data_IF_728548714042
#
_entry.id   IF_728548714042
#
_cell.length_a   1.000
_cell.length_b   1.000
_cell.length_c   1.000
_cell.angle_alpha   90.00
_cell.angle_beta   90.00
_cell.angle_gamma   90.00
#
_symmetry.space_group_name_H-M   'P 1'
#
loop_
_entity.id
_entity.type
_entity.pdbx_description
1 polymer ?
#
# COMPACT_ATOMS: atom_id res chain seq x y z
N UNK A 1 -37.76 -4.65 -57.95
CA UNK A 1 -38.08 -3.04 -57.57
C UNK A 1 -37.28 -3.03 -56.48
N UNK A 2 -36.58 -1.79 -55.57
CA UNK A 2 -34.79 -1.53 -56.09
C UNK A 2 -34.11 -1.46 -55.30
N UNK A 3 -33.21 -2.08 -54.75
CA UNK A 3 -31.95 -1.15 -55.43
C UNK A 3 -31.10 -1.21 -53.80
N UNK A 4 -29.77 -2.04 -53.84
CA UNK A 4 -28.86 -2.14 -52.77
C UNK A 4 -27.76 -0.87 -53.82
N UNK A 5 -27.40 -0.25 -53.30
CA UNK A 5 -25.76 0.37 -53.34
C UNK A 5 -24.62 -0.57 -52.84
N UNK A 6 -24.06 -0.67 -53.94
CA UNK A 6 -22.48 -1.31 -53.86
C UNK A 6 -21.58 -1.26 -52.97
N UNK A 7 -20.29 -1.39 -52.50
CA UNK A 7 -18.96 -1.39 -52.94
C UNK A 7 -18.49 0.35 -52.89
N UNK A 8 -17.49 0.45 -51.85
CA UNK A 8 -16.19 1.29 -52.46
C UNK A 8 -15.09 0.21 -51.76
N UNK A 9 -13.75 1.06 -52.51
CA UNK A 9 -12.93 0.22 -52.67
C UNK A 9 -11.90 -0.29 -51.72
N UNK A 10 -11.05 -0.96 -51.38
CA UNK A 10 -9.81 -1.39 -50.67
C UNK A 10 -8.89 -0.03 -50.87
N UNK A 11 -8.15 -0.14 -49.64
CA UNK A 11 -6.80 0.70 -50.00
C UNK A 11 -6.11 -0.28 -48.86
N UNK A 12 -5.55 -1.07 -49.69
CA UNK A 12 -3.89 -1.42 -48.95
C UNK A 12 -3.12 -0.26 -48.19
N UNK A 13 -2.37 0.06 -47.18
CA UNK A 13 -1.51 0.35 -46.73
C UNK A 13 -0.76 -0.42 -45.99
N UNK A 14 0.31 -0.93 -45.90
CA UNK A 14 1.69 -1.26 -44.95
C UNK A 14 2.74 -1.20 -45.39
N UNK A 15 3.77 -1.11 -44.88
CA UNK A 15 4.00 -0.91 -43.59
C UNK A 15 4.94 0.51 -43.27
N UNK A 16 4.84 1.08 -42.23
CA UNK A 16 6.58 2.27 -41.76
C UNK A 16 6.41 1.50 -40.30
N UNK A 17 7.96 0.91 -40.91
CA UNK A 17 9.06 0.70 -39.47
C UNK A 17 9.09 1.79 -38.98
N UNK A 18 8.88 2.29 -37.91
CA UNK A 18 9.67 3.43 -36.98
C UNK A 18 9.78 2.94 -35.69
N UNK A 19 11.31 2.41 -35.66
CA UNK A 19 12.10 2.18 -34.49
C UNK A 19 11.92 3.50 -33.52
N UNK A 20 11.39 3.61 -32.52
CA UNK A 20 11.33 4.43 -31.58
C UNK A 20 12.00 3.41 -30.21
N UNK A 21 13.20 4.24 -30.11
CA UNK A 21 14.09 3.97 -29.17
C UNK A 21 13.64 3.55 -27.61
N UNK A 22 13.53 2.42 -27.24
CA UNK A 22 13.15 2.74 -25.54
C UNK A 22 13.80 3.92 -24.92
N UNK A 23 13.10 4.89 -23.99
CA UNK A 23 13.54 5.67 -23.65
C UNK A 23 14.12 5.00 -22.38
N UNK A 24 14.65 4.45 -21.95
CA UNK A 24 15.42 4.44 -20.90
C UNK A 24 15.11 5.81 -19.30
N UNK A 25 14.52 5.41 -18.99
CA UNK A 25 14.44 6.80 -17.45
C UNK A 25 15.88 6.53 -17.32
N UNK A 26 16.72 7.77 -17.27
CA UNK A 26 17.86 7.28 -16.41
C UNK A 26 17.61 6.72 -14.84
N UNK A 27 17.70 5.79 -14.31
CA UNK A 27 17.55 5.58 -13.10
C UNK A 27 18.89 6.38 -12.21
N UNK A 28 18.09 7.09 -11.56
CA UNK A 28 19.39 7.91 -10.80
C UNK A 28 20.37 7.21 -9.69
N UNK A 29 20.92 6.55 -10.46
CA UNK A 29 21.90 5.28 -9.71
C UNK A 29 23.14 5.97 -8.71
N UNK A 30 22.96 7.08 -8.68
CA UNK A 30 24.32 7.84 -7.76
C UNK A 30 23.44 8.24 -6.50
N UNK A 31 24.02 7.70 -5.19
CA UNK A 31 23.46 8.05 -4.36
C UNK A 31 22.59 7.17 -3.58
N UNK A 32 22.48 6.19 -2.55
CA UNK A 32 23.38 6.52 -1.07
C UNK A 32 24.44 5.07 -1.04
N UNK A 33 25.35 5.33 -1.52
CA UNK A 33 26.35 4.89 -0.62
C UNK A 33 27.25 6.13 0.28
N UNK A 34 27.13 6.88 0.26
CA UNK A 34 27.63 8.25 1.24
C UNK A 34 27.08 8.54 2.84
N UNK A 35 25.76 7.58 2.92
CA UNK A 35 25.01 7.54 4.35
C UNK A 35 25.05 6.70 5.42
N UNK A 36 25.38 5.44 4.80
CA UNK A 36 26.25 4.22 5.39
C UNK A 36 26.88 4.45 6.25
N UNK A 37 27.93 5.60 6.22
CA UNK A 37 29.12 5.59 7.00
C UNK A 37 28.53 6.19 8.55
N UNK A 38 27.80 6.01 9.32
CA UNK A 38 27.57 6.70 10.82
C UNK A 38 26.20 6.42 11.13
N UNK A 39 25.85 5.36 11.57
CA UNK A 39 25.37 4.99 12.81
C UNK A 39 25.09 3.57 13.72
N UNK A 40 26.58 3.77 14.10
CA UNK A 40 27.11 2.33 15.23
C UNK A 40 26.37 1.98 16.20
N UNK A 41 25.12 1.71 15.95
CA UNK A 41 24.13 1.43 17.24
C UNK A 41 23.42 0.42 16.69
N UNK A 42 23.14 -0.26 15.49
CA UNK A 42 21.82 -1.21 14.76
C UNK A 42 22.68 -2.36 14.65
N UNK A 43 23.34 -2.87 15.41
CA UNK A 43 23.70 -4.48 14.41
C UNK A 43 22.23 -5.29 14.82
N UNK A 44 21.63 -5.04 13.19
CA UNK A 44 20.58 -6.19 12.69
C UNK A 44 21.83 -7.05 12.18
N UNK A 45 21.76 -8.12 12.76
CA UNK A 45 22.42 -9.97 12.22
C UNK A 45 22.29 -9.71 10.92
N UNK A 46 23.89 -8.84 10.09
CA UNK A 46 24.12 -9.23 8.45
C UNK A 46 24.43 -10.67 8.73
N UNK A 47 23.44 -11.23 7.94
CA UNK A 47 23.76 -12.87 7.10
C UNK A 47 24.66 -12.48 6.07
N UNK A 48 25.16 -13.48 5.59
CA UNK A 48 26.18 -12.58 4.60
C UNK A 48 26.26 -12.66 2.84
N UNK A 49 26.98 -12.00 2.79
CA UNK A 49 26.97 -11.09 1.43
C UNK A 49 26.89 -12.20 0.44
N UNK A 50 25.24 -12.44 -0.18
CA UNK A 50 24.45 -12.35 -1.17
C UNK A 50 25.05 -11.01 -2.14
N UNK A 51 24.63 -10.67 -3.21
CA UNK A 51 24.42 -9.62 -4.19
C UNK A 51 23.31 -9.16 -3.45
N UNK A 52 23.28 -7.99 -2.67
CA UNK A 52 21.64 -7.63 -2.05
C UNK A 52 21.55 -7.15 -3.49
N UNK A 53 20.15 -7.08 -3.50
CA UNK A 53 19.04 -6.87 -4.71
C UNK A 53 19.09 -4.60 -4.33
N UNK A 54 19.03 -4.18 -5.44
CA UNK A 54 19.27 -2.56 -4.96
C UNK A 54 18.13 -2.15 -4.09
N UNK A 55 16.88 -3.05 -4.76
CA UNK A 55 15.33 -2.89 -3.70
C UNK A 55 15.97 -2.93 -1.84
N UNK A 56 16.43 -3.82 -1.96
CA UNK A 56 16.75 -3.96 -0.65
C UNK A 56 17.38 -2.82 0.43
N UNK A 57 18.81 -2.38 -0.82
CA UNK A 57 19.36 -1.14 0.03
C UNK A 57 18.50 0.03 0.08
N UNK A 58 17.58 0.48 -1.18
CA UNK A 58 16.39 1.28 -0.93
C UNK A 58 15.27 1.27 0.26
N UNK A 59 15.03 -0.07 0.19
CA UNK A 59 13.95 -0.41 1.76
C UNK A 59 14.80 0.03 2.84
N UNK A 60 16.08 -0.68 2.91
CA UNK A 60 17.09 -0.31 4.51
C UNK A 60 17.05 0.86 4.87
N UNK A 61 17.49 2.26 3.68
CA UNK A 61 17.57 3.60 3.43
C UNK A 61 16.26 4.03 4.19
N UNK A 62 15.11 3.61 3.53
CA UNK A 62 13.46 3.64 4.25
C UNK A 62 13.14 3.61 5.57
N UNK A 63 13.92 2.43 5.54
CA UNK A 63 13.12 1.85 7.24
C UNK A 63 13.58 2.65 8.55
N UNK A 64 15.21 3.05 8.05
CA UNK A 64 16.39 3.70 8.87
C UNK A 64 15.25 5.07 9.12
N UNK A 65 14.94 5.93 8.16
CA UNK A 65 14.15 6.87 7.85
C UNK A 65 12.90 7.15 8.62
N UNK A 66 12.06 5.98 8.76
CA UNK A 66 10.92 5.55 9.67
C UNK A 66 11.02 5.46 11.24
N UNK A 67 12.37 4.65 11.69
CA UNK A 67 12.73 4.60 12.91
C UNK A 67 13.10 5.96 13.39
N UNK A 68 13.94 6.82 12.82
CA UNK A 68 14.56 8.34 13.10
C UNK A 68 13.32 8.97 13.22
N UNK A 69 11.81 8.87 12.60
CA UNK A 69 10.78 9.83 12.79
C UNK A 69 9.96 8.97 14.41
N UNK A 70 10.72 7.66 14.31
CA UNK A 70 10.10 7.23 15.92
C UNK A 70 8.53 6.41 15.38
N UNK A 71 8.18 6.22 13.94
CA UNK A 71 6.80 6.04 14.07
C UNK A 71 6.85 4.19 14.71
N UNK A 72 7.82 3.47 14.34
CA UNK A 72 7.17 2.34 15.17
C UNK A 72 8.05 1.98 16.35
N UNK A 73 8.20 2.88 16.97
CA UNK A 73 8.76 2.97 18.27
C UNK A 73 7.33 2.63 19.24
N UNK A 74 7.38 1.68 20.10
CA UNK A 74 6.41 0.94 20.18
C UNK A 74 5.29 2.01 21.91
N UNK A 75 5.93 3.37 21.78
CA UNK A 75 5.62 4.50 22.76
C UNK A 75 4.67 5.22 22.01
N UNK A 76 4.66 5.66 20.63
CA UNK A 76 3.90 6.57 19.10
C UNK A 76 2.51 6.57 19.79
N UNK A 77 1.66 6.26 21.37
CA UNK A 77 0.09 6.30 21.10
C UNK A 77 -0.13 7.69 21.24
N UNK A 78 0.66 8.84 20.89
CA UNK A 78 0.70 10.27 20.62
C UNK A 78 1.24 10.44 19.27
N UNK A 79 1.27 9.85 18.40
CA UNK A 79 2.03 10.40 17.01
C UNK A 79 0.78 11.40 16.45
N UNK A 80 1.64 12.26 16.16
CA UNK A 80 0.84 13.70 15.59
C UNK A 80 0.80 13.61 14.41
N UNK A 81 -0.90 14.02 13.61
CA UNK A 81 -1.15 14.10 12.75
C UNK A 81 0.21 14.25 10.75
N UNK A 82 1.31 15.08 11.69
CA UNK A 82 2.07 15.68 10.76
C UNK A 82 3.04 14.30 10.36
N UNK A 83 3.01 13.46 11.98
CA UNK A 83 4.21 12.24 11.51
C UNK A 83 3.20 11.61 10.26
N UNK A 84 2.27 11.25 10.71
CA UNK A 84 1.65 10.09 9.49
C UNK A 84 1.16 10.94 7.95
N UNK A 85 1.60 11.97 7.76
CA UNK A 85 1.34 12.84 6.55
C UNK A 85 2.77 12.10 6.38
N UNK A 86 3.79 12.78 6.73
CA UNK A 86 5.48 12.06 6.26
C UNK A 86 5.60 10.24 6.14
N UNK A 87 4.69 9.70 7.05
CA UNK A 87 4.96 8.17 7.08
C UNK A 87 3.79 8.01 5.26
N UNK A 88 3.14 8.96 5.43
CA UNK A 88 2.30 8.81 3.91
C UNK A 88 3.07 9.03 2.80
N UNK A 89 3.66 10.21 2.93
CA UNK A 89 4.68 10.93 1.33
C UNK A 89 5.71 10.22 1.05
N UNK A 90 6.06 9.36 2.42
CA UNK A 90 7.20 7.92 2.22
C UNK A 90 7.24 6.73 1.67
N UNK A 91 5.84 5.75 2.34
CA UNK A 91 4.57 5.47 1.42
C UNK A 91 4.60 5.83 0.20
N UNK A 92 4.40 6.55 -0.03
CA UNK A 92 4.33 6.73 -1.75
C UNK A 92 5.22 6.70 -2.83
N UNK A 93 6.58 7.45 -1.64
CA UNK A 93 7.75 6.99 -2.31
C UNK A 93 8.52 5.34 -2.82
N UNK A 94 7.80 4.31 -1.86
CA UNK A 94 7.86 3.23 -1.80
C UNK A 94 7.31 2.46 -3.56
N UNK A 95 5.66 2.90 -2.97
CA UNK A 95 5.13 2.67 -4.24
C UNK A 95 5.50 3.37 -5.40
N UNK A 96 5.68 4.37 -6.18
CA UNK A 96 5.69 4.79 -7.25
C UNK A 96 7.40 4.96 -7.74
N UNK A 97 8.42 4.60 -6.49
CA UNK A 97 10.04 3.82 -6.80
C UNK A 97 10.23 2.43 -7.29
N UNK A 98 8.74 1.59 -6.74
CA UNK A 98 9.01 0.35 -7.05
C UNK A 98 9.58 -0.45 -6.21
N UNK A 99 10.07 0.41 -4.67
CA UNK A 99 11.17 -0.02 -3.86
C UNK A 99 10.42 -1.50 -3.01
N UNK A 100 9.31 -1.78 -3.06
CA UNK A 100 8.82 -3.31 -2.47
C UNK A 100 8.35 -3.84 -3.57
N UNK A 101 9.41 -4.79 -3.57
CA UNK A 101 9.20 -6.69 -4.54
C UNK A 101 8.43 -7.69 -3.71
N UNK A 102 7.06 -7.72 -4.12
CA UNK A 102 6.77 -8.76 -3.45
C UNK A 102 6.99 -9.81 -4.07
N UNK A 103 7.47 -10.39 -4.68
CA UNK A 103 8.05 -11.45 -5.30
C UNK A 103 9.50 -12.07 -4.75
N UNK A 104 10.34 -10.87 -4.51
CA UNK A 104 11.63 -10.54 -4.25
C UNK A 104 11.47 -10.85 -2.57
N UNK A 105 10.98 -10.27 -1.91
CA UNK A 105 10.64 -10.39 -0.55
C UNK A 105 10.01 -11.55 0.13
N UNK A 106 9.25 -12.21 -0.99
CA UNK A 106 8.47 -13.67 -0.57
C UNK A 106 9.71 -14.86 -0.42
N UNK A 107 10.41 -14.57 -1.53
CA UNK A 107 11.67 -15.37 -1.91
C UNK A 107 12.35 -15.53 -0.39
N UNK A 108 12.52 -13.97 0.26
CA UNK A 108 13.57 -13.64 0.93
C UNK A 108 13.19 -13.59 2.45
N UNK A 109 11.81 -14.20 2.98
CA UNK A 109 11.11 -14.51 4.03
C UNK A 109 10.60 -13.15 4.97
N UNK A 110 9.92 -12.87 3.80
CA UNK A 110 9.02 -11.96 3.69
C UNK A 110 9.17 -10.78 4.81
N UNK A 111 10.48 -10.05 4.67
CA UNK A 111 10.92 -9.11 5.49
C UNK A 111 10.08 -8.31 6.14
N UNK A 112 10.24 -7.84 4.31
CA UNK A 112 9.89 -6.32 4.34
C UNK A 112 8.09 -6.28 4.43
N UNK A 113 7.21 -7.29 4.24
CA UNK A 113 5.19 -7.69 4.35
C UNK A 113 5.55 -7.35 5.63
N UNK A 114 6.54 -8.16 6.52
CA UNK A 114 6.64 -8.08 8.12
C UNK A 114 6.74 -7.00 8.70
N UNK A 115 7.53 -5.87 8.33
CA UNK A 115 7.72 -4.52 8.60
C UNK A 115 6.57 -3.77 7.92
N UNK A 116 5.84 -3.96 6.72
CA UNK A 116 4.40 -3.30 6.61
C UNK A 116 3.22 -3.68 7.73
N UNK A 117 3.31 -4.83 8.12
CA UNK A 117 2.29 -5.04 9.11
C UNK A 117 2.10 -4.53 10.33
N UNK A 118 3.29 -4.15 10.83
CA UNK A 118 4.25 -3.34 12.13
C UNK A 118 3.30 -1.96 11.66
N UNK A 119 3.75 -1.45 10.77
CA UNK A 119 3.04 -0.35 9.83
C UNK A 119 1.56 -0.43 9.89
N UNK A 120 0.58 -0.77 9.44
CA UNK A 120 -0.76 -1.42 9.71
C UNK A 120 -0.99 -1.07 11.31
N UNK A 121 -0.36 -1.92 12.25
CA UNK A 121 -0.97 -2.40 13.42
C UNK A 121 -0.45 -1.02 14.27
N UNK A 122 0.31 -0.30 13.92
CA UNK A 122 0.50 1.69 14.42
C UNK A 122 -0.79 2.50 13.92
N UNK A 123 -0.81 2.27 12.87
CA UNK A 123 -2.43 3.16 12.17
C UNK A 123 -3.38 2.35 12.52
N UNK A 124 -4.02 1.15 12.90
CA UNK A 124 -5.05 0.90 13.21
C UNK A 124 -5.27 0.88 14.56
N UNK A 125 -4.81 0.77 15.69
CA UNK A 125 -4.26 1.42 16.56
C UNK A 125 -4.57 3.10 16.99
N UNK A 126 -4.46 3.42 16.30
CA UNK A 126 -4.51 4.88 16.38
C UNK A 126 -6.25 5.66 16.67
N UNK A 127 -6.20 6.01 18.02
CA UNK A 127 -7.28 6.60 18.52
C UNK A 127 -8.25 7.07 17.88
N UNK A 128 -7.95 8.14 17.28
CA UNK A 128 -8.04 9.12 16.87
C UNK A 128 -7.71 9.14 15.15
N UNK A 129 -8.15 8.62 14.33
CA UNK A 129 -7.79 8.06 12.91
C UNK A 129 -7.46 9.68 12.20
N UNK A 130 -6.54 10.78 11.62
CA UNK A 130 -7.33 12.13 10.73
C UNK A 130 -6.83 10.98 9.55
N UNK A 131 -6.90 12.19 8.25
CA UNK A 131 -6.89 11.90 7.09
C UNK A 131 -5.59 11.35 6.14
N UNK A 132 -4.67 11.33 6.87
CA UNK A 132 -3.44 10.82 6.59
C UNK A 132 -2.64 9.49 7.28
N UNK A 133 -3.98 9.12 8.10
CA UNK A 133 -3.79 7.59 8.63
C UNK A 133 -4.46 6.99 7.44
N UNK A 134 -5.62 6.86 6.84
CA UNK A 134 -6.36 6.70 5.66
C UNK A 134 -5.93 6.74 4.44
N UNK A 135 -4.95 7.54 4.09
CA UNK A 135 -3.83 7.52 3.19
C UNK A 135 -2.99 6.91 3.16
N UNK A 136 -2.27 6.83 3.95
CA UNK A 136 -1.34 5.84 4.68
C UNK A 136 -2.05 4.07 4.57
N UNK A 137 -3.31 3.97 4.68
CA UNK A 137 -3.54 2.62 4.81
C UNK A 137 -4.08 1.97 3.04
N UNK A 138 -4.83 3.30 2.37
CA UNK A 138 -4.73 3.20 0.99
C UNK A 138 -3.30 3.23 0.46
N UNK A 139 -2.05 3.51 0.45
CA UNK A 139 -1.13 3.19 0.29
C UNK A 139 -0.78 1.75 0.17
N UNK A 140 -0.81 1.15 1.56
CA UNK A 140 -0.43 -0.18 2.08
C UNK A 140 -0.95 -1.12 1.10
N UNK A 141 -2.67 -0.82 0.93
CA UNK A 141 -3.34 -1.35 0.03
C UNK A 141 -2.78 -1.86 -1.18
N UNK A 142 -2.54 -0.84 -1.67
CA UNK A 142 -2.06 -0.88 -3.48
C UNK A 142 -0.83 -1.33 -3.66
N UNK A 143 0.38 -1.75 -2.33
CA UNK A 143 1.40 -1.88 -1.83
C UNK A 143 1.21 -3.50 -1.88
N UNK A 144 0.43 -4.06 -0.99
CA UNK A 144 0.38 -5.58 -1.16
C UNK A 144 -1.18 -5.47 -0.64
N UNK A 145 -2.66 -6.15 -0.86
CA UNK A 145 -3.69 -5.95 -0.39
C UNK A 145 -4.02 -7.06 0.97
N UNK A 146 -2.78 -8.18 1.02
CA UNK A 146 -2.73 -9.10 2.18
C UNK A 146 -2.22 -8.36 3.42
N UNK A 147 -2.10 -7.28 3.16
CA UNK A 147 -1.50 -6.10 4.66
C UNK A 147 -2.42 -5.99 5.72
N UNK A 148 -3.72 -5.77 4.73
CA UNK A 148 -5.15 -5.31 5.34
C UNK A 148 -5.28 -6.26 5.69
N UNK A 149 -5.78 -7.77 5.36
CA UNK A 149 -6.99 -8.44 4.91
C UNK A 149 -6.85 -8.92 6.70
N UNK A 150 -6.04 -9.53 7.74
CA UNK A 150 -6.44 -9.33 8.48
C UNK A 150 -7.38 -8.80 9.56
N UNK A 151 -6.80 -7.07 9.10
CA UNK A 151 -7.46 -6.26 9.64
C UNK A 151 -8.67 -5.39 9.61
N UNK A 152 -9.39 -6.20 8.44
CA UNK A 152 -10.43 -5.49 7.58
C UNK A 152 -11.51 -5.10 8.15
N UNK A 153 -11.99 -5.90 9.48
CA UNK A 153 -13.19 -5.69 10.17
C UNK A 153 -12.49 -4.16 11.11
N UNK A 154 -11.42 -4.20 11.49
CA UNK A 154 -10.97 -3.20 12.64
C UNK A 154 -11.00 -1.98 11.68
N UNK A 155 -10.37 -1.40 10.55
CA UNK A 155 -10.29 -0.74 8.76
C UNK A 155 -11.72 -0.09 8.64
N UNK A 156 -12.84 -1.17 8.30
CA UNK A 156 -14.14 -1.06 8.67
C UNK A 156 -14.46 -0.30 9.57
N UNK A 157 -14.48 -0.98 10.72
CA UNK A 157 -14.72 -0.26 12.04
C UNK A 157 -14.42 1.34 12.20
N UNK A 158 -13.36 1.69 11.82
CA UNK A 158 -12.55 2.93 11.97
C UNK A 158 -13.26 3.89 10.58
N UNK A 159 -13.33 3.51 9.56
CA UNK A 159 -14.05 4.34 8.37
C UNK A 159 -15.24 4.76 8.74
N UNK A 160 -16.50 3.73 9.59
CA UNK A 160 -17.74 3.77 10.01
C UNK A 160 -17.59 4.58 11.37
N UNK A 161 -17.10 4.55 12.24
CA UNK A 161 -16.87 5.64 13.46
C UNK A 161 -16.44 6.73 13.11
N UNK A 162 -15.60 7.20 12.37
CA UNK A 162 -14.89 8.28 12.44
C UNK A 162 -16.21 9.35 10.95
N UNK A 163 -16.82 10.01 12.49
CA UNK A 163 -17.43 11.31 11.44
C UNK A 163 -16.94 12.38 11.13
N UNK A 164 -16.33 12.16 9.99
CA UNK A 164 -15.14 13.35 9.31
C UNK A 164 -15.95 14.62 8.37
N UNK A 165 -16.43 16.01 9.46
CA UNK A 165 -16.75 16.69 8.31
C UNK A 165 -16.58 17.22 6.86
N UNK A 166 -15.07 16.75 6.24
CA UNK A 166 -14.30 17.12 5.43
C UNK A 166 -13.30 16.44 4.55
N UNK A 167 -13.14 14.71 4.66
CA UNK A 167 -12.23 14.15 4.27
C UNK A 167 -12.77 12.85 3.13
N UNK A 168 -12.28 13.57 2.13
CA UNK A 168 -12.12 12.79 0.62
C UNK A 168 -11.18 11.38 1.05
N UNK A 169 -10.24 11.64 1.76
CA UNK A 169 -9.39 10.04 1.80
C UNK A 169 -9.75 9.32 2.51
N UNK A 170 -11.12 9.16 3.40
CA UNK A 170 -11.78 7.99 3.93
C UNK A 170 -12.87 7.65 2.92
N UNK A 171 -13.45 7.90 1.86
CA UNK A 171 -13.87 8.01 1.13
C UNK A 171 -13.30 7.01 -0.18
N UNK A 172 -12.09 7.74 -0.69
CA UNK A 172 -10.99 7.31 -1.20
C UNK A 172 -10.70 5.96 -1.16
N UNK A 173 -10.46 5.58 0.54
CA UNK A 173 -9.79 4.16 1.10
C UNK A 173 -11.27 3.19 1.16
N UNK A 174 -12.16 3.81 1.47
CA UNK A 174 -13.55 3.06 1.13
C UNK A 174 -13.74 2.41 -0.22
N UNK A 175 -13.86 3.50 -1.17
CA UNK A 175 -13.42 2.84 -2.67
C UNK A 175 -12.52 2.04 -3.02
N UNK A 176 -11.49 2.21 -2.72
CA UNK A 176 -9.91 1.44 -3.13
C UNK A 176 -10.30 0.15 -2.38
N UNK A 177 -10.98 -0.08 -1.46
CA UNK A 177 -10.94 -1.62 -0.65
C UNK A 177 -12.43 -2.23 -1.69
N UNK A 178 -13.16 -1.44 -2.26
CA UNK A 178 -14.35 -2.35 -2.59
C UNK A 178 -13.68 -2.46 -4.22
N UNK A 179 -12.44 -1.27 -5.00
CA UNK A 179 -12.47 -1.74 -6.11
C UNK A 179 -11.46 -3.45 -5.78
N UNK A 180 -10.42 -3.09 -5.15
CA UNK A 180 -9.56 -3.72 -4.80
C UNK A 180 -10.08 -5.50 -4.86
N UNK A 181 -10.79 -5.42 -3.84
CA UNK A 181 -11.42 -7.31 -3.50
C UNK A 181 -12.48 -7.23 -4.33
N UNK A 182 -13.06 -6.36 -5.51
CA UNK A 182 -14.26 -7.10 -6.33
C UNK A 182 -12.92 -7.45 -7.55
N UNK A 183 -11.95 -6.58 -7.75
CA UNK A 183 -11.15 -6.95 -8.57
C UNK A 183 -9.99 -8.40 -8.62
N UNK A 184 -10.44 -9.01 -7.47
CA UNK A 184 -9.79 -10.04 -6.55
C UNK A 184 -10.49 -11.06 -6.40
N UNK A 185 -12.08 -10.99 -7.10
CA UNK A 185 -13.08 -11.46 -6.82
C UNK A 185 -13.11 -11.91 -5.72
N UNK A 186 -12.86 -11.04 -4.56
CA UNK A 186 -12.55 -11.95 -3.27
C UNK A 186 -13.59 -10.89 -2.13
N UNK A 187 -14.85 -10.07 -2.66
CA UNK A 187 -15.19 -9.06 -2.28
C UNK A 187 -16.40 -10.31 -0.90
N UNK A 188 -16.92 -11.25 -0.81
CA UNK A 188 -17.12 -12.27 0.18
C UNK A 188 -15.79 -11.81 1.20
N UNK A 189 -14.66 -11.83 1.03
CA UNK A 189 -14.04 -11.51 2.33
C UNK A 189 -14.23 -9.76 2.89
N UNK A 190 -14.55 -9.33 1.86
CA UNK A 190 -15.02 -8.11 2.28
C UNK A 190 -16.32 -7.62 3.52
N UNK A 191 -17.00 -8.48 2.68
CA UNK A 191 -18.54 -8.75 3.41
C UNK A 191 -18.75 -9.52 4.49
N UNK A 192 -18.32 -10.41 4.88
CA UNK A 192 -18.21 -11.37 5.94
C UNK A 192 -17.64 -11.02 7.18
N UNK A 193 -16.92 -9.74 6.37
CA UNK A 193 -15.94 -8.72 7.93
C UNK A 193 -17.05 -7.89 8.35
N UNK A 194 -18.35 -7.87 7.51
CA UNK A 194 -19.05 -6.36 8.21
C UNK A 194 -20.25 -7.26 9.11
N UNK A 195 -20.46 -8.63 8.58
CA UNK A 195 -21.51 -9.17 9.72
C UNK A 195 -21.07 -10.04 10.78
N UNK A 196 -19.78 -9.75 11.60
CA UNK A 196 -19.49 -10.56 12.91
C UNK A 196 -19.54 -9.06 13.72
N UNK A 197 -20.96 -8.59 13.90
CA UNK A 197 -21.11 -7.56 14.86
C UNK A 197 -22.37 -7.32 15.85
N UNK A 198 -22.93 -8.99 15.83
CA UNK A 198 -24.47 -8.68 16.22
C UNK A 198 -24.08 -10.29 16.97
N UNK A 199 -23.52 -11.09 18.04
CA UNK A 199 -23.90 -11.86 18.82
C UNK A 199 -23.12 -11.62 20.45
N UNK A 200 -23.98 -10.92 20.86
CA UNK A 200 -24.31 -11.36 21.96
C UNK A 200 -25.27 -10.58 23.21
N UNK A 201 -26.33 -10.52 22.47
CA UNK A 201 -27.76 -9.95 23.32
C UNK A 201 -28.91 -11.05 23.07
N UNK A 202 -29.02 -11.63 24.35
CA UNK A 202 -29.94 -12.16 24.71
C UNK A 202 -31.31 -11.55 23.99
N UNK A 203 -32.35 -12.54 23.41
CA UNK A 203 -33.46 -11.90 22.47
C UNK A 203 -34.03 -12.89 24.18
N UNK A 204 -34.63 -11.44 24.77
CA UNK A 204 -35.78 -11.96 25.50
C UNK A 204 -37.08 -11.78 25.04
N UNK A 205 -37.63 -13.10 24.37
CA UNK A 205 -39.30 -13.18 23.91
C UNK A 205 -40.25 -13.16 24.84
N UNK A 206 -40.71 -11.97 24.64
CA UNK A 206 -41.60 -11.80 25.68
C UNK A 206 -42.85 -12.81 24.86
N UNK A 207 -43.49 -13.33 25.77
CA UNK A 207 -44.73 -14.32 25.50
C UNK A 207 -45.49 -13.05 26.35
#
# INVERSE_FOLDING_TARGET
MSEYPQALKVREEKPTDSDEPVSKKPRISSYPKLLLIRCGKCQVPLQEKGNLSTSAVEFDFFTEICQMMGILNSKCRNATSSIFTLLHQLLECILRHDIYQISDDSLNGSVQFSWFKNIVEVLIQTEVPCDAVFQCLGVLLRLNHSLLEPHLETVWTMLWKTRCTTGDARHSLMTSLISTYVKLRQFEKLVCNFGVSEKSGSIHILA
#
